data_IF_236513649474
#
_entry.id   IF_236513649474
#
_cell.length_a   1.000
_cell.length_b   1.000
_cell.length_c   1.000
_cell.angle_alpha   90.00
_cell.angle_beta   90.00
_cell.angle_gamma   90.00
#
_symmetry.space_group_name_H-M   'P 1'
#
loop_
_entity.id
_entity.type
_entity.pdbx_description
1 polymer ?
#
# COMPACT_ATOMS: atom_id res chain seq x y z
N UNK A 1 -1.54 11.14 21.20
CA UNK A 1 -1.69 9.70 20.29
C UNK A 1 -0.64 9.48 19.03
N UNK A 2 -0.10 8.08 19.01
CA UNK A 2 0.23 7.80 17.79
C UNK A 2 -0.52 8.36 16.83
N UNK A 3 0.69 8.76 15.68
CA UNK A 3 0.37 9.35 13.98
C UNK A 3 0.42 8.01 13.30
N UNK A 4 -0.77 8.00 12.87
CA UNK A 4 -0.96 6.89 11.32
C UNK A 4 -1.22 7.31 10.20
N UNK A 5 -0.20 7.20 8.87
CA UNK A 5 -0.56 7.41 7.60
C UNK A 5 -0.52 6.42 6.78
N UNK A 6 -2.09 6.61 6.18
CA UNK A 6 -2.95 5.56 5.26
C UNK A 6 -2.53 5.66 4.14
N UNK A 7 -2.03 5.10 3.66
CA UNK A 7 -2.20 5.23 1.76
C UNK A 7 -3.56 5.11 1.00
N UNK A 8 -3.94 5.10 0.18
CA UNK A 8 -5.06 4.60 -0.83
C UNK A 8 -6.59 4.48 0.37
N UNK A 9 -6.92 5.35 1.25
CA UNK A 9 -7.74 5.22 2.46
C UNK A 9 -9.49 5.50 2.12
N UNK A 10 -8.88 5.97 0.23
CA UNK A 10 -10.58 6.03 0.29
C UNK A 10 -11.28 4.50 -0.85
N UNK A 11 -10.19 3.76 -0.56
CA UNK A 11 -10.66 2.59 -0.71
C UNK A 11 -11.58 1.78 0.48
N UNK A 12 -11.63 0.45 0.38
CA UNK A 12 -12.92 -0.35 0.74
C UNK A 12 -12.05 -0.62 2.22
N UNK A 13 -10.84 -1.22 2.25
CA UNK A 13 -10.08 -1.74 3.49
C UNK A 13 -9.63 0.11 4.47
N UNK A 14 -9.60 1.06 3.16
CA UNK A 14 -8.80 2.36 4.00
C UNK A 14 -9.96 2.93 4.62
N UNK A 15 -11.36 2.79 4.11
CA UNK A 15 -12.49 3.15 5.17
C UNK A 15 -12.89 2.56 6.14
N UNK A 16 -12.65 0.84 6.44
CA UNK A 16 -12.71 0.07 7.76
C UNK A 16 -11.69 0.99 8.25
N UNK A 17 -10.42 1.18 8.07
CA UNK A 17 -9.30 1.31 8.60
C UNK A 17 -9.49 3.08 9.41
N UNK A 18 -10.46 3.46 8.70
CA UNK A 18 -10.57 5.01 9.39
C UNK A 18 -11.54 4.83 10.16
N UNK A 19 -12.79 4.15 10.38
CA UNK A 19 -13.78 3.74 11.04
C UNK A 19 -13.40 3.40 12.57
N UNK A 20 -12.33 2.28 12.19
CA UNK A 20 -11.89 1.45 13.86
C UNK A 20 -11.14 2.12 14.86
N UNK A 21 -9.90 2.93 14.00
CA UNK A 21 -8.54 3.32 14.12
C UNK A 21 -8.73 5.00 14.51
N UNK A 22 -9.87 5.92 14.38
CA UNK A 22 -10.26 7.25 13.78
C UNK A 22 -10.47 7.50 15.54
N UNK A 23 -10.76 6.89 16.69
CA UNK A 23 -10.73 7.04 18.01
C UNK A 23 -9.69 6.88 18.78
N UNK A 24 -8.58 6.04 18.50
CA UNK A 24 -7.42 5.66 18.75
C UNK A 24 -6.33 6.39 18.63
N UNK A 25 -6.09 6.70 17.19
CA UNK A 25 -5.03 7.50 16.74
C UNK A 25 -5.24 8.87 15.76
N UNK A 26 -4.47 9.29 15.79
CA UNK A 26 -4.45 10.66 15.08
C UNK A 26 -4.07 10.36 13.46
N UNK A 27 -5.22 10.27 12.80
CA UNK A 27 -4.89 9.71 11.12
C UNK A 27 -4.81 10.56 10.40
N UNK A 28 -3.62 10.74 9.40
CA UNK A 28 -3.85 11.05 7.99
C UNK A 28 -3.63 9.99 7.05
N UNK A 29 -4.70 10.63 6.64
CA UNK A 29 -5.15 10.03 5.26
C UNK A 29 -5.17 10.38 3.70
N UNK A 30 -4.94 9.88 2.95
CA UNK A 30 -3.95 9.97 1.89
C UNK A 30 -4.57 9.00 0.67
N UNK A 31 -4.76 9.78 -0.48
CA UNK A 31 -5.38 9.13 -1.29
C UNK A 31 -4.38 9.75 -3.03
N UNK A 32 -4.53 8.74 -4.14
CA UNK A 32 -4.10 9.39 -5.53
C UNK A 32 -5.05 10.38 -5.42
N UNK A 33 -6.26 10.53 -5.44
CA UNK A 33 -7.47 11.25 -5.98
C UNK A 33 -7.58 12.22 -5.06
N UNK A 34 -7.96 13.72 -5.12
CA UNK A 34 -8.20 14.36 -4.05
C UNK A 34 -9.84 14.11 -3.70
N UNK A 35 -10.05 13.87 -2.15
CA UNK A 35 -11.30 14.11 -1.71
C UNK A 35 -11.62 14.78 -0.42
N UNK A 36 -12.27 14.74 -0.07
CA UNK A 36 -13.27 15.58 1.49
C UNK A 36 -12.08 15.23 2.88
N UNK A 37 -11.30 15.16 2.93
CA UNK A 37 -10.42 15.00 4.52
C UNK A 37 -9.36 13.99 3.94
N UNK A 38 -9.00 14.19 2.54
CA UNK A 38 -8.01 13.52 2.20
C UNK A 38 -6.87 14.00 1.51
N UNK A 39 -5.63 13.77 1.79
CA UNK A 39 -4.44 14.33 1.37
C UNK A 39 -4.30 13.82 0.05
N UNK A 40 -4.05 14.22 -0.75
CA UNK A 40 -3.23 13.79 -2.35
C UNK A 40 -1.94 13.47 -2.07
N UNK A 41 -1.95 12.12 -2.05
CA UNK A 41 -0.82 11.71 -2.03
C UNK A 41 -0.42 10.42 -3.23
N UNK A 42 0.53 10.67 -4.64
CA UNK A 42 0.61 8.93 -5.29
C UNK A 42 2.08 8.41 -5.09
N UNK A 43 2.25 7.39 -4.29
CA UNK A 43 2.63 6.34 -3.55
C UNK A 43 3.98 6.42 -4.77
N UNK A 44 4.02 5.81 -5.73
CA UNK A 44 5.38 6.46 -6.95
C UNK A 44 5.54 7.57 -7.61
N UNK A 45 5.46 8.55 -6.39
CA UNK A 45 5.98 10.15 -6.65
C UNK A 45 7.34 9.72 -5.67
N UNK A 46 8.37 9.45 -5.90
CA UNK A 46 9.13 9.52 -4.28
C UNK A 46 9.36 11.16 -3.39
N UNK A 47 8.91 12.02 -4.39
CA UNK A 47 9.93 13.03 -3.97
C UNK A 47 8.10 13.69 -3.20
N UNK A 48 6.99 13.00 -3.61
CA UNK A 48 5.50 13.55 -2.59
C UNK A 48 5.74 12.56 -1.59
N UNK A 49 6.06 11.54 -1.61
CA UNK A 49 6.21 10.07 -0.26
C UNK A 49 7.01 11.32 0.66
N UNK A 50 8.22 11.03 -0.06
CA UNK A 50 10.00 11.99 1.09
C UNK A 50 9.20 13.36 1.53
N UNK A 51 8.61 14.44 1.14
CA UNK A 51 8.02 15.37 1.65
C UNK A 51 6.60 14.87 2.72
N UNK A 52 5.90 14.24 2.74
CA UNK A 52 4.81 13.58 3.17
C UNK A 52 5.45 13.17 4.29
N UNK A 53 6.06 12.24 4.46
CA UNK A 53 6.82 11.38 5.21
C UNK A 53 7.50 12.74 6.25
N UNK A 54 7.76 13.29 5.74
CA UNK A 54 8.88 14.70 6.37
C UNK A 54 8.07 15.75 7.26
N UNK A 55 6.99 15.95 6.52
CA UNK A 55 5.88 16.76 7.17
C UNK A 55 5.22 16.33 8.36
N UNK A 56 4.81 15.07 8.26
CA UNK A 56 3.65 14.71 8.77
C UNK A 56 4.46 13.90 10.22
N UNK A 57 5.17 13.18 9.76
CA UNK A 57 6.11 12.39 10.75
C UNK A 57 5.32 11.45 11.57
N UNK A 58 4.91 10.65 10.70
CA UNK A 58 3.77 9.76 11.11
C UNK A 58 4.99 8.20 12.03
N UNK A 59 4.21 7.98 13.13
CA UNK A 59 4.82 6.38 13.93
C UNK A 59 4.83 5.26 13.19
N UNK A 60 3.76 5.19 11.92
CA UNK A 60 2.95 4.03 11.75
C UNK A 60 2.35 4.40 10.15
N UNK A 61 3.03 3.70 9.12
CA UNK A 61 2.06 3.64 7.96
C UNK A 61 1.57 2.62 7.32
N UNK A 62 0.08 2.89 6.78
CA UNK A 62 -0.25 1.38 6.15
C UNK A 62 -1.25 1.79 4.72
N UNK A 63 0.13 1.18 4.07
CA UNK A 63 0.42 1.14 2.51
C UNK A 63 -0.83 0.20 2.28
N UNK A 64 -2.43 0.59 1.72
CA UNK A 64 -3.15 0.17 1.05
C UNK A 64 -3.33 0.64 -0.38
N UNK A 65 -2.64 1.57 -0.61
CA UNK A 65 -2.75 1.64 -2.10
C UNK A 65 -1.88 0.37 -2.80
N UNK A 66 -2.54 0.22 -3.87
CA UNK A 66 -2.47 -1.08 -4.88
C UNK A 66 -2.79 -0.65 -6.23
N UNK A 67 -2.77 -1.53 -7.12
CA UNK A 67 -3.08 -1.52 -8.76
C UNK A 67 -3.55 -2.98 -8.62
N UNK A 68 -5.16 -3.35 -8.20
CA UNK A 68 -5.90 -4.68 -8.10
C UNK A 68 -5.95 -5.26 -8.75
N UNK A 69 -6.18 -4.64 -9.97
CA UNK A 69 -7.28 -5.51 -11.15
C UNK A 69 -5.96 -6.07 -12.12
N UNK A 70 -6.16 -7.66 -11.54
CA UNK A 70 -5.28 -8.51 -12.29
C UNK A 70 -5.13 -8.89 -13.51
N UNK A 71 -6.53 -8.56 -14.53
CA UNK A 71 -6.50 -8.37 -15.76
C UNK A 71 -5.64 -6.66 -16.31
N UNK A 72 -5.73 -5.91 -16.02
CA UNK A 72 -5.35 -4.75 -16.06
C UNK A 72 -3.74 -4.50 -15.83
N UNK A 73 -3.18 -5.61 -14.91
CA UNK A 73 -1.83 -5.53 -14.32
C UNK A 73 -1.08 -6.42 -15.55
N UNK A 74 -1.88 -7.60 -16.04
CA UNK A 74 -1.47 -8.54 -17.39
C UNK A 74 -1.13 -7.45 -18.88
N UNK A 75 -2.37 -6.92 -19.11
CA UNK A 75 -2.54 -5.60 -19.92
C UNK A 75 -1.53 -4.50 -19.92
N UNK A 76 -1.00 -3.99 -18.67
CA UNK A 76 0.43 -3.19 -18.13
C UNK A 76 1.04 -3.20 -17.00
N UNK A 77 1.82 -4.14 -17.44
CA UNK A 77 3.08 -4.96 -16.21
C UNK A 77 4.00 -3.89 -15.76
N UNK A 78 4.50 -2.74 -16.58
CA UNK A 78 5.06 -1.74 -16.13
C UNK A 78 4.42 -0.81 -14.79
N UNK A 79 3.18 -0.56 -15.44
CA UNK A 79 2.16 0.26 -14.32
C UNK A 79 1.29 -0.77 -13.01
N UNK A 80 1.42 -1.94 -13.40
CA UNK A 80 1.83 -2.80 -12.21
C UNK A 80 2.74 -2.79 -10.99
N UNK A 81 4.30 -3.04 -11.77
CA UNK A 81 5.60 -2.56 -11.05
C UNK A 81 5.78 -1.55 -10.20
N UNK A 82 5.28 -0.50 -10.99
CA UNK A 82 5.23 1.24 -10.56
C UNK A 82 4.95 1.50 -9.30
N UNK A 83 3.02 0.97 -9.61
CA UNK A 83 2.63 0.62 -8.30
C UNK A 83 3.01 0.13 -7.17
N UNK A 84 2.73 -1.20 -7.27
CA UNK A 84 2.63 -2.48 -6.23
C UNK A 84 4.20 -2.46 -5.68
N UNK A 85 5.31 -2.30 -6.48
CA UNK A 85 6.88 -2.51 -5.89
C UNK A 85 7.43 -1.15 -6.03
N UNK A 86 7.86 -0.41 -7.21
CA UNK A 86 8.54 0.72 -6.94
C UNK A 86 8.15 2.04 -5.56
N UNK A 87 6.15 1.97 -5.40
CA UNK A 87 5.82 2.99 -4.82
C UNK A 87 5.96 2.61 -3.13
N UNK A 88 5.83 1.10 -3.46
CA UNK A 88 6.18 0.27 -2.09
C UNK A 88 7.95 0.44 -1.33
N UNK A 89 8.53 0.68 -2.26
CA UNK A 89 9.88 0.97 -2.27
C UNK A 89 10.37 2.59 -1.99
N UNK A 90 9.49 3.36 -2.42
CA UNK A 90 9.51 5.00 -1.97
C UNK A 90 9.02 5.10 -0.88
N UNK A 91 8.29 4.37 0.21
CA UNK A 91 7.47 4.48 1.26
C UNK A 91 9.13 4.18 2.07
N UNK A 92 9.12 2.70 2.30
CA UNK A 92 10.31 2.11 2.72
C UNK A 92 11.89 2.74 2.85
N UNK A 93 12.10 3.40 1.49
CA UNK A 93 13.29 4.02 1.39
C UNK A 93 13.88 5.49 2.33
N UNK A 94 12.26 5.92 2.48
CA UNK A 94 11.91 7.80 3.23
C UNK A 94 11.20 7.11 4.28
N UNK A 95 11.25 6.31 5.15
CA UNK A 95 10.63 5.62 6.31
C UNK A 95 11.34 4.70 7.16
N UNK A 96 10.98 4.90 8.34
CA UNK A 96 12.40 4.03 8.98
C UNK A 96 11.10 3.54 10.30
N UNK A 97 10.01 3.64 10.44
CA UNK A 97 9.16 3.09 11.55
C UNK A 97 8.22 2.43 11.29
N UNK A 98 6.73 2.12 11.46
CA UNK A 98 6.36 1.02 11.32
C UNK A 98 5.81 0.49 10.14
N UNK A 99 6.00 -0.51 9.20
CA UNK A 99 5.06 -0.23 7.69
C UNK A 99 4.18 -1.78 7.77
N UNK A 100 2.83 -1.18 7.45
CA UNK A 100 2.15 -2.53 7.86
C UNK A 100 1.71 -2.25 6.05
N UNK A 101 2.13 -3.30 5.06
CA UNK A 101 2.03 -3.53 3.96
C UNK A 101 0.96 -4.51 3.71
N UNK A 102 0.06 -4.42 2.57
CA UNK A 102 -0.72 -5.37 2.33
C UNK A 102 -0.40 -6.20 1.46
N UNK A 103 0.10 -7.46 1.12
CA UNK A 103 0.29 -8.30 -0.10
C UNK A 103 -0.90 -9.30 -0.81
N UNK A 104 -0.93 -10.31 -0.77
CA UNK A 104 -1.55 -10.85 -1.59
C UNK A 104 -1.34 -12.83 -1.35
N UNK A 105 -2.45 -13.68 -1.65
CA UNK A 105 -2.33 -14.88 -1.64
C UNK A 105 -1.68 -14.99 -3.54
N UNK A 106 -1.75 -14.37 -4.29
CA UNK A 106 -1.78 -14.59 -5.50
C UNK A 106 0.18 -14.43 -5.71
N UNK A 107 0.71 -14.00 -5.12
CA UNK A 107 2.16 -14.20 -4.36
C UNK A 107 2.70 -15.37 -4.76
N UNK A 108 1.16 -16.73 -4.43
CA UNK A 108 1.77 -18.11 -4.74
C UNK A 108 1.14 -18.27 -5.83
N UNK A 109 1.59 -19.91 -5.96
CA UNK A 109 0.97 -20.93 -7.51
C UNK A 109 0.12 -21.48 -7.43
N UNK A 110 -0.98 -22.24 -6.40
CA UNK A 110 -2.27 -22.59 -5.87
C UNK A 110 -1.89 -24.20 -6.38
N UNK A 111 -0.56 -24.34 -6.29
CA UNK A 111 -0.38 -26.08 -6.53
C UNK A 111 0.04 -26.89 -5.80
N UNK A 112 -0.03 -26.34 -4.73
CA UNK A 112 0.57 -27.15 -3.24
C UNK A 112 -0.11 -26.61 -2.18
N UNK A 113 -1.01 -26.17 -1.88
CA UNK A 113 -1.90 -25.02 -0.77
C UNK A 113 -2.55 -26.18 0.16
N UNK A 114 -2.99 -25.80 1.26
CA UNK A 114 -2.31 -24.70 2.23
C UNK A 114 -1.37 -24.14 1.65
N UNK A 115 -1.00 -22.53 2.31
CA UNK A 115 0.20 -21.81 1.95
C UNK A 115 0.13 -21.11 3.54
N UNK A 116 1.53 -20.41 3.95
CA UNK A 116 1.84 -20.31 5.22
C UNK A 116 3.02 -19.04 5.11
N UNK A 117 3.13 -18.50 6.06
CA UNK A 117 4.28 -17.46 5.86
C UNK A 117 5.73 -18.10 5.40
N UNK A 118 5.77 -18.94 5.48
CA UNK A 118 7.36 -19.89 5.07
C UNK A 118 7.49 -20.16 4.12
N UNK A 119 5.82 -20.49 3.33
CA UNK A 119 5.99 -20.73 1.94
C UNK A 119 6.44 -20.04 1.02
N UNK A 120 7.05 -21.13 0.50
CA UNK A 120 7.73 -19.99 -1.11
C UNK A 120 6.57 -19.39 -1.72
N UNK A 121 7.35 -18.32 -2.12
CA UNK A 121 6.03 -17.66 -3.12
C UNK A 121 6.63 -17.83 -4.77
N UNK A 122 5.67 -18.14 -5.42
CA UNK A 122 6.27 -18.70 -6.61
C UNK A 122 4.59 -18.00 -7.81
N UNK A 123 4.77 -16.32 -7.98
CA UNK A 123 3.55 -15.88 -8.67
C UNK A 123 3.28 -16.09 -10.26
N UNK A 124 2.13 -16.30 -10.42
CA UNK A 124 2.10 -16.90 -11.67
C UNK A 124 1.34 -15.88 -12.64
N UNK A 125 0.83 -14.79 -12.07
CA UNK A 125 0.54 -13.52 -12.79
C UNK A 125 1.22 -12.28 -12.54
N UNK A 126 1.38 -11.18 -13.42
CA UNK A 126 1.81 -9.88 -13.23
C UNK A 126 1.52 -9.27 -11.82
N UNK A 127 0.41 -9.19 -11.52
CA UNK A 127 0.01 -9.08 -10.47
C UNK A 127 0.44 -9.74 -9.08
N UNK A 128 0.78 -10.93 -9.07
CA UNK A 128 1.16 -11.37 -8.25
C UNK A 128 2.64 -11.26 -8.07
N UNK A 129 3.48 -11.44 -9.06
CA UNK A 129 4.85 -11.36 -9.24
C UNK A 129 5.23 -9.44 -8.80
N UNK A 130 4.36 -8.39 -8.86
CA UNK A 130 4.48 -7.19 -8.50
C UNK A 130 3.85 -6.75 -6.73
N UNK A 131 3.61 -7.52 -6.09
CA UNK A 131 3.20 -7.58 -4.57
C UNK A 131 4.33 -8.73 -4.10
#
# INVERSE_FOLDING_TARGET
>A
MKKILITGSNGQLGYSCKEDLSEKFDLICTSRSRSKGTLQLDIFDKNAVSNTLKKFQPDIVINLSAFTDVNGCEKNPHLANKINFEGVKNICDNFDGHLIHISSDYVFDGRDGPYDEYSKTNPISVYGASK
#
